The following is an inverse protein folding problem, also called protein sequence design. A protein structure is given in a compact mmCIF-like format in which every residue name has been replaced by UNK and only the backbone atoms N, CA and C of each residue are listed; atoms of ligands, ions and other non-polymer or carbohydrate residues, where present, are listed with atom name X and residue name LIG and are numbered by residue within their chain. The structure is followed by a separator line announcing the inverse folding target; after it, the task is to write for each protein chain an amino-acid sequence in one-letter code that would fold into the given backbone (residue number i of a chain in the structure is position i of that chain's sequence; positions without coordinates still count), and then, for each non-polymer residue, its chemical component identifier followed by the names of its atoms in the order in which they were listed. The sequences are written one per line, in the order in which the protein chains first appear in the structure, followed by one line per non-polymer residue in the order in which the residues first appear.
data_IF_632631445189
#
_entry.id   IF_632631445189
#
_cell.length_a   1.000
_cell.length_b   1.000
_cell.length_c   1.000
_cell.angle_alpha   90.00
_cell.angle_beta   90.00
_cell.angle_gamma   90.00
#
_symmetry.space_group_name_H-M   'P 1'
#
loop_
_entity.id
_entity.type
_entity.pdbx_description
1 polymer ?
#
# COMPACT_ATOMS: atom_id res chain seq x y z
N UNK A 1 -15.21 34.37 33.76
CA UNK A 1 -15.03 34.11 32.17
C UNK A 1 -14.76 32.86 31.92
N UNK A 2 -14.37 32.09 30.84
CA UNK A 2 -13.89 31.11 30.31
C UNK A 2 -12.39 31.15 30.03
N UNK A 3 -11.74 30.18 30.57
CA UNK A 3 -10.06 30.06 30.86
C UNK A 3 -9.33 30.49 29.37
N UNK A 4 -8.37 31.69 29.03
CA UNK A 4 -8.09 31.92 27.97
C UNK A 4 -6.66 30.59 27.79
N UNK A 5 -6.66 30.36 26.39
CA UNK A 5 -5.89 29.74 25.43
C UNK A 5 -4.60 29.68 26.54
N UNK A 6 -3.89 31.01 26.52
CA UNK A 6 -2.80 30.72 27.40
C UNK A 6 -2.75 29.73 28.82
N UNK A 7 -4.10 29.77 29.35
CA UNK A 7 -4.22 29.40 30.71
C UNK A 7 -4.53 28.25 30.61
N UNK A 8 -5.51 27.36 29.40
CA UNK A 8 -5.67 25.78 29.20
C UNK A 8 -4.71 25.44 28.74
N UNK A 9 -3.36 25.96 28.13
CA UNK A 9 -2.53 25.33 28.04
C UNK A 9 -1.39 25.35 28.83
N UNK A 10 -1.24 26.09 30.01
CA UNK A 10 -0.42 26.20 31.22
C UNK A 10 -0.98 25.10 32.01
N UNK A 11 -2.33 25.03 31.90
CA UNK A 11 -2.98 23.78 32.75
C UNK A 11 -3.64 22.63 32.53
N UNK A 12 -2.55 22.05 30.90
CA UNK A 12 -2.82 20.89 30.62
C UNK A 12 -2.44 19.64 30.94
N UNK A 13 -2.84 18.51 31.52
CA UNK A 13 -2.41 17.60 32.57
C UNK A 13 -1.07 16.84 31.68
N UNK A 14 0.05 16.46 31.80
CA UNK A 14 1.07 15.95 31.40
C UNK A 14 0.52 14.73 30.34
N UNK A 15 1.27 14.70 29.34
CA UNK A 15 0.96 14.14 28.30
C UNK A 15 1.78 12.65 28.94
N UNK A 16 1.03 11.24 28.44
CA UNK A 16 1.85 10.50 28.73
C UNK A 16 2.80 10.04 27.53
N UNK A 17 3.68 9.29 27.77
CA UNK A 17 4.50 8.81 26.48
C UNK A 17 3.76 8.52 25.24
N UNK A 18 3.86 8.15 23.95
CA UNK A 18 2.60 7.39 23.12
C UNK A 18 3.10 6.24 23.02
N UNK A 19 2.24 5.02 22.90
CA UNK A 19 2.14 4.32 22.64
C UNK A 19 1.34 3.35 21.57
N UNK A 20 1.72 2.46 20.77
CA UNK A 20 0.72 2.00 19.45
C UNK A 20 -1.23 1.69 19.83
N UNK A 21 -1.72 2.45 19.41
CA UNK A 21 -2.77 2.33 19.41
C UNK A 21 -3.41 1.04 19.66
N UNK A 22 -3.00 0.03 18.48
CA UNK A 22 -3.11 -1.73 18.27
C UNK A 22 -2.17 -2.30 18.47
N UNK A 23 -1.80 -2.98 19.98
CA UNK A 23 -1.18 -4.34 20.10
C UNK A 23 -1.96 -5.66 19.56
N UNK A 24 -1.21 -6.52 19.39
CA UNK A 24 -1.80 -7.90 19.17
C UNK A 24 -2.41 -8.37 20.75
N UNK A 25 -3.49 -8.49 20.73
CA UNK A 25 -4.06 -9.60 22.27
C UNK A 25 -3.28 -10.54 22.34
N UNK A 26 -3.14 -11.60 21.88
CA UNK A 26 -2.61 -12.64 21.87
C UNK A 26 -1.43 -13.36 20.82
N UNK A 27 -0.83 -14.71 20.61
CA UNK A 27 -0.15 -15.22 19.91
C UNK A 27 -0.83 -15.61 18.44
N UNK A 28 -2.34 -15.40 19.07
CA UNK A 28 -3.20 -15.66 17.76
C UNK A 28 -3.68 -14.44 17.35
N UNK A 29 -3.00 -14.12 17.50
CA UNK A 29 -3.93 -12.39 17.21
C UNK A 29 -3.40 -12.08 15.45
N UNK A 30 -4.19 -12.07 14.51
CA UNK A 30 -3.43 -11.70 12.87
C UNK A 30 -2.77 -10.48 12.76
N UNK A 31 -2.68 -9.71 13.72
CA UNK A 31 -1.55 -8.58 13.58
C UNK A 31 -0.05 -9.20 13.62
N UNK A 32 0.17 -10.36 14.45
CA UNK A 32 1.52 -11.27 15.07
C UNK A 32 1.87 -12.33 14.17
N UNK A 33 2.81 -11.95 12.69
CA UNK A 33 3.07 -12.66 11.72
C UNK A 33 4.04 -13.31 12.44
N UNK A 34 3.69 -14.97 11.89
CA UNK A 34 4.97 -16.03 11.97
C UNK A 34 5.86 -15.82 10.98
N UNK A 35 7.10 -15.21 11.45
CA UNK A 35 7.76 -15.23 10.59
C UNK A 35 8.93 -15.76 10.05
N UNK A 36 8.77 -17.27 10.90
CA UNK A 36 9.70 -18.33 10.55
C UNK A 36 8.41 -19.08 9.22
N UNK A 37 7.83 -19.07 8.92
CA UNK A 37 7.22 -19.26 8.44
C UNK A 37 6.73 -18.81 6.40
N UNK A 38 6.60 -17.16 6.77
CA UNK A 38 6.99 -16.20 5.47
C UNK A 38 8.40 -16.40 4.98
N UNK A 39 9.52 -16.84 5.69
CA UNK A 39 10.79 -16.79 5.55
C UNK A 39 11.10 -18.28 4.93
N UNK A 40 10.06 -19.30 5.27
CA UNK A 40 10.39 -20.75 4.11
C UNK A 40 10.05 -20.24 2.64
N UNK A 41 8.51 -19.64 2.96
CA UNK A 41 8.05 -19.74 1.53
C UNK A 41 8.70 -18.70 0.80
N UNK A 42 9.22 -17.34 1.70
CA UNK A 42 9.91 -16.52 0.82
C UNK A 42 11.58 -17.15 0.08
N UNK A 43 12.08 -18.38 0.77
CA UNK A 43 13.21 -18.78 0.25
C UNK A 43 13.05 -19.86 -0.47
N UNK A 44 11.40 -20.55 -0.67
CA UNK A 44 11.20 -21.77 -1.60
C UNK A 44 11.47 -21.59 -3.01
N UNK A 45 11.96 -22.58 -3.59
CA UNK A 45 11.83 -22.55 -5.27
C UNK A 45 10.49 -21.98 -5.80
N UNK A 46 10.96 -21.46 -6.80
CA UNK A 46 9.50 -20.95 -7.66
C UNK A 46 9.74 -21.00 -9.04
N UNK A 47 8.53 -21.18 -9.65
CA UNK A 47 7.68 -21.12 -10.99
C UNK A 47 7.34 -19.64 -11.26
N UNK A 48 8.03 -19.08 -12.34
CA UNK A 48 7.62 -17.87 -12.75
C UNK A 48 6.07 -18.08 -13.50
N UNK A 49 4.91 -17.65 -13.28
CA UNK A 49 3.90 -17.84 -13.87
C UNK A 49 3.32 -16.54 -14.80
N UNK A 50 3.56 -15.32 -14.36
CA UNK A 50 3.50 -14.27 -15.03
C UNK A 50 4.74 -13.13 -15.26
N UNK A 51 5.19 -12.22 -16.48
CA UNK A 51 5.90 -11.55 -16.08
C UNK A 51 5.61 -10.42 -17.36
N UNK A 52 5.47 -8.94 -16.93
CA UNK A 52 5.40 -7.84 -17.03
C UNK A 52 5.99 -6.37 -17.19
N UNK A 53 6.83 -5.79 -18.04
CA UNK A 53 6.97 -4.41 -17.68
C UNK A 53 6.12 -3.79 -18.00
N UNK A 54 5.58 -2.30 -17.12
CA UNK A 54 4.81 -1.62 -17.13
C UNK A 54 5.83 -0.40 -17.39
N UNK A 55 5.63 0.35 -19.00
CA UNK A 55 6.06 1.66 -19.65
C UNK A 55 5.84 2.84 -18.39
N UNK A 56 6.79 3.66 -18.53
CA UNK A 56 6.38 4.97 -17.76
C UNK A 56 4.74 5.59 -18.20
N UNK A 57 4.48 6.23 -17.13
CA UNK A 57 3.21 6.72 -16.88
C UNK A 57 2.00 6.15 -17.21
N UNK A 58 2.55 4.29 -17.13
CA UNK A 58 0.94 3.98 -17.47
C UNK A 58 0.42 3.04 -16.41
N UNK A 59 -0.14 2.14 -16.44
CA UNK A 59 -0.85 1.42 -15.59
C UNK A 59 -1.31 -0.15 -15.95
N UNK A 60 -1.44 -1.32 -15.51
CA UNK A 60 -2.24 -2.43 -15.77
C UNK A 60 -2.31 -3.35 -14.40
N UNK A 61 -3.46 -4.19 -15.08
CA UNK A 61 -4.10 -5.12 -14.01
C UNK A 61 -3.60 -6.16 -14.28
N UNK A 62 -3.33 -7.23 -13.20
CA UNK A 62 -3.22 -8.43 -13.27
C UNK A 62 -3.84 -9.59 -12.08
N UNK A 63 -3.75 -10.68 -12.26
CA UNK A 63 -4.27 -11.62 -11.19
C UNK A 63 -3.05 -12.49 -10.36
N UNK A 64 -2.83 -12.26 -9.44
CA UNK A 64 -2.43 -13.00 -8.57
C UNK A 64 -3.03 -13.80 -7.37
N UNK A 65 -3.01 -15.19 -7.75
CA UNK A 65 -3.36 -16.27 -6.55
C UNK A 65 -2.92 -16.49 -5.42
N UNK A 66 -4.05 -16.96 -4.61
CA UNK A 66 -3.92 -17.42 -3.27
C UNK A 66 -2.55 -18.19 -3.18
N UNK A 67 -1.23 -17.55 -1.91
CA UNK A 67 -0.32 -18.35 -2.09
C UNK A 67 0.79 -17.98 -2.77
N UNK A 68 0.29 -17.21 -4.36
CA UNK A 68 1.72 -16.90 -5.35
C UNK A 68 2.64 -15.83 -4.36
N UNK A 69 3.67 -15.05 -5.14
CA UNK A 69 4.38 -14.38 -4.51
C UNK A 69 4.28 -13.32 -5.66
N UNK A 70 4.11 -12.03 -5.56
CA UNK A 70 4.17 -11.06 -6.07
C UNK A 70 5.66 -10.26 -5.91
N UNK A 71 6.46 -9.98 -6.75
CA UNK A 71 7.51 -9.16 -7.20
C UNK A 71 7.50 -7.99 -8.17
N UNK A 72 7.42 -7.05 -7.49
CA UNK A 72 7.77 -5.44 -7.98
C UNK A 72 8.53 -4.97 -8.01
N UNK A 73 9.95 -4.46 -8.81
CA UNK A 73 11.00 -3.60 -8.94
C UNK A 73 11.19 -2.73 -9.64
N UNK A 74 12.81 -2.48 -10.24
CA UNK A 74 12.71 -1.45 -10.55
C UNK A 74 13.73 -1.31 -11.18
N UNK A 75 13.84 -1.80 -12.36
CA UNK A 75 14.58 -2.41 -13.52
C UNK A 75 15.74 -1.80 -13.99
N UNK A 76 15.39 -0.59 -13.76
CA UNK A 76 16.28 0.64 -14.51
C UNK A 76 16.38 1.63 -13.52
N UNK A 77 16.30 1.56 -12.18
CA UNK A 77 16.43 2.51 -11.53
C UNK A 77 15.34 3.13 -10.43
N UNK A 78 15.38 4.41 -10.17
CA UNK A 78 13.89 4.68 -9.07
C UNK A 78 12.85 5.43 -9.75
N UNK A 79 11.78 4.72 -9.36
CA UNK A 79 9.92 5.05 -9.61
C UNK A 79 9.14 4.42 -8.87
N UNK A 80 8.56 5.56 -8.69
CA UNK A 80 7.42 5.43 -7.39
C UNK A 80 6.04 4.63 -8.35
N UNK A 81 5.55 3.82 -7.32
CA UNK A 81 4.62 3.09 -8.03
C UNK A 81 3.22 3.18 -7.40
N UNK A 82 2.26 3.28 -7.66
CA UNK A 82 0.62 3.32 -7.06
C UNK A 82 0.32 2.13 -7.09
N UNK A 83 -0.21 1.43 -6.25
CA UNK A 83 -0.74 0.03 -6.07
C UNK A 83 -1.75 -0.24 -5.51
N UNK A 84 -3.04 -0.66 -6.13
CA UNK A 84 -4.07 -1.19 -5.41
C UNK A 84 -4.36 -2.58 -5.64
N UNK A 85 -5.16 -3.21 -4.49
CA UNK A 85 -5.57 -4.23 -4.32
C UNK A 85 -6.87 -4.66 -4.15
N UNK A 86 -7.42 -6.00 -4.63
CA UNK A 86 -9.16 -5.81 -3.99
C UNK A 86 -9.15 -7.37 -4.44
N UNK A 87 -9.60 -8.25 -3.56
CA UNK A 87 -9.93 -9.50 -3.39
C UNK A 87 -10.81 -9.82 -5.41
N UNK A 88 -9.84 -10.90 -5.74
CA UNK A 88 -10.29 -11.38 -7.31
C UNK A 88 -11.81 -11.82 -7.59
N UNK A 89 -12.24 -12.56 -6.63
CA UNK A 89 -13.90 -12.55 -6.52
C UNK A 89 -14.95 -12.28 -6.01
N UNK A 90 -14.49 -10.89 -4.92
CA UNK A 90 -15.04 -9.80 -4.62
C UNK A 90 -14.72 -8.59 -4.27
N UNK A 91 -14.27 -7.64 -5.57
CA UNK A 91 -14.14 -6.19 -5.69
C UNK A 91 -15.00 -5.42 -4.29
N UNK A 92 -15.89 -5.54 -3.66
CA UNK A 92 -16.09 -4.91 -2.87
C UNK A 92 -14.89 -4.56 -1.24
N UNK A 93 -14.49 -6.22 -1.22
CA UNK A 93 -13.47 -6.51 -0.52
C UNK A 93 -12.00 -6.08 -1.11
N UNK A 94 -11.41 -4.99 -0.30
CA UNK A 94 -10.50 -4.15 -1.61
C UNK A 94 -9.34 -3.02 0.30
N UNK A 95 -8.17 -3.09 -0.42
CA UNK A 95 -7.24 -2.88 0.43
C UNK A 95 -7.82 -1.41 1.42
N UNK A 96 -7.16 -1.51 2.27
CA UNK A 96 -8.02 0.41 3.32
C UNK A 96 -6.89 0.58 3.78
N UNK A 97 -6.07 1.77 3.27
CA UNK A 97 -4.33 1.60 3.79
C UNK A 97 -4.74 2.79 5.02
N UNK A 98 -5.67 3.54 5.37
CA UNK A 98 -6.15 4.46 6.66
C UNK A 98 -5.81 2.85 7.82
N UNK A 99 -6.53 2.19 7.58
CA UNK A 99 -6.76 0.92 8.14
C UNK A 99 -5.17 0.24 8.82
N UNK A 100 -4.72 0.01 7.81
CA UNK A 100 -3.70 -0.93 7.33
C UNK A 100 -2.33 0.18 8.62
N UNK A 101 -2.36 1.41 7.98
CA UNK A 101 -1.26 2.05 8.66
C UNK A 101 -2.13 2.22 10.03
N UNK A 102 -2.91 2.37 10.96
CA UNK A 102 -3.86 2.05 12.57
C UNK A 102 -2.67 0.92 13.35
N UNK A 103 -3.15 -0.34 12.10
CA UNK A 103 -2.36 -1.39 12.67
C UNK A 103 -0.71 -1.73 12.42
N UNK A 104 -0.09 -0.89 11.79
CA UNK A 104 1.10 -1.10 11.32
C UNK A 104 1.53 -0.33 11.64
N UNK A 105 2.19 1.01 10.69
CA UNK A 105 2.51 2.39 10.65
C UNK A 105 2.20 2.66 9.69
N UNK A 106 2.86 4.14 9.32
CA UNK A 106 2.41 5.48 7.99
C UNK A 106 3.13 4.97 6.90
N UNK A 107 4.05 3.61 6.93
CA UNK A 107 5.21 3.32 5.73
C UNK A 107 5.20 1.57 6.30
N UNK A 108 4.74 0.99 5.08
CA UNK A 108 5.29 -0.35 5.44
C UNK A 108 6.29 -1.34 4.93
N UNK A 109 6.76 -2.24 5.61
CA UNK A 109 7.95 -3.10 5.31
C UNK A 109 7.78 -4.52 5.51
N UNK A 110 8.87 -5.08 5.62
CA UNK A 110 8.94 -6.70 5.73
C UNK A 110 7.60 -7.30 7.10
N UNK A 111 7.21 -7.93 6.33
CA UNK A 111 6.54 -8.88 7.46
C UNK A 111 4.58 -7.95 7.87
N UNK A 112 4.82 -6.45 7.57
CA UNK A 112 3.63 -5.78 7.78
C UNK A 112 2.47 -6.59 6.37
N UNK A 113 1.30 -6.15 7.11
CA UNK A 113 0.32 -7.13 6.18
C UNK A 113 -0.95 -5.97 5.30
N UNK A 114 -1.14 -5.67 4.42
CA UNK A 114 -2.19 -4.89 3.83
C UNK A 114 -3.32 -5.22 3.86
N UNK A 115 -4.22 -4.53 4.55
CA UNK A 115 -5.77 -5.14 5.33
C UNK A 115 -7.03 -4.61 4.45
N UNK A 116 -7.72 -5.94 4.06
CA UNK A 116 -9.05 -5.42 3.18
C UNK A 116 -9.92 -4.55 4.23
N UNK A 117 -11.10 -3.76 3.76
CA UNK A 117 -11.95 -3.39 4.43
C UNK A 117 -13.01 -4.19 4.93
N UNK A 118 -13.69 -3.38 5.93
CA UNK A 118 -15.23 -3.49 6.29
C UNK A 118 -16.10 -4.07 5.46
N UNK A 119 -17.25 -5.28 5.45
CA UNK A 119 -16.60 -6.24 6.83
C UNK A 119 -15.95 -7.14 7.02
N UNK A 120 -14.91 -7.31 5.86
CA UNK A 120 -14.17 -8.36 5.49
C UNK A 120 -13.08 -8.82 6.60
N UNK A 121 -12.27 -7.58 6.70
CA UNK A 121 -11.19 -7.72 7.80
C UNK A 121 -9.95 -8.73 8.04
N UNK A 122 -9.65 -8.83 6.61
CA UNK A 122 -8.76 -9.79 6.82
C UNK A 122 -7.30 -9.54 5.81
N UNK A 123 -5.97 -9.63 5.99
CA UNK A 123 -4.90 -9.83 5.04
C UNK A 123 -5.09 -9.87 3.37
N UNK A 124 -5.23 -9.30 2.27
CA UNK A 124 -5.18 -9.25 1.27
C UNK A 124 -3.55 -9.69 0.90
N UNK A 125 -2.55 -9.38 0.91
CA UNK A 125 -1.45 -9.31 1.45
C UNK A 125 -0.46 -9.76 2.33
N UNK A 126 0.35 -10.19 2.21
CA UNK A 126 1.41 -9.86 3.24
C UNK A 126 3.17 -9.20 3.10
N UNK A 127 3.69 -8.11 3.31
CA UNK A 127 5.20 -8.27 2.91
C UNK A 127 6.02 -9.20 2.95
N UNK A 128 6.64 -9.75 2.25
CA UNK A 128 7.53 -10.56 2.20
C UNK A 128 9.29 -10.23 2.62
N UNK A 129 9.44 -9.42 1.88
CA UNK A 129 10.66 -8.57 1.36
C UNK A 129 10.67 -7.27 0.60
N UNK A 130 11.44 -6.47 1.17
CA UNK A 130 11.75 -5.47 1.26
C UNK A 130 12.94 -5.11 1.01
N UNK A 131 13.40 -4.55 -0.04
CA UNK A 131 15.16 -4.39 -0.77
C UNK A 131 15.54 -2.97 0.13
N UNK A 132 14.47 -2.01 0.26
CA UNK A 132 14.87 -0.55 1.03
C UNK A 132 14.97 -0.72 2.11
N UNK A 133 14.29 -1.55 3.11
CA UNK A 133 14.17 -1.70 4.40
C UNK A 133 15.13 -1.38 5.37
N UNK A 134 16.81 -0.89 4.99
CA UNK A 134 17.86 -0.51 4.95
C UNK A 134 17.98 1.45 5.40
N UNK A 135 16.40 1.80 4.40
CA UNK A 135 16.78 3.30 4.50
C UNK A 135 16.65 3.73 6.07
N UNK A 136 15.38 2.99 6.42
CA UNK A 136 14.66 3.69 7.99
C UNK A 136 14.24 5.00 7.94
N UNK A 137 14.48 5.52 8.50
CA UNK A 137 14.03 7.11 8.74
C UNK A 137 14.79 7.96 8.35
N UNK A 138 14.77 9.06 7.50
CA UNK A 138 15.82 10.28 6.91
C UNK A 138 15.53 11.04 8.24
N UNK A 139 16.91 12.53 7.94
CA UNK A 139 16.59 13.49 9.00
C UNK A 139 15.38 14.29 9.40
N UNK A 140 14.65 14.22 8.49
CA UNK A 140 13.78 14.99 7.93
C UNK A 140 12.17 14.05 8.29
N UNK A 141 12.65 12.90 9.28
CA UNK A 141 10.95 11.96 9.29
C UNK A 141 10.72 11.29 8.29
N UNK A 142 11.40 10.99 6.97
CA UNK A 142 11.12 10.65 5.85
C UNK A 142 11.08 9.07 5.62
N UNK A 143 9.95 8.00 5.09
CA UNK A 143 10.32 6.65 4.89
C UNK A 143 9.74 6.34 3.73
N UNK A 144 9.88 4.92 3.61
CA UNK A 144 10.07 4.57 1.96
C UNK A 144 8.61 3.58 2.13
N UNK A 145 7.42 3.31 1.40
CA UNK A 145 6.83 2.70 1.10
C UNK A 145 5.28 3.27 2.11
N UNK A 146 5.17 3.90 1.61
CA UNK A 146 3.89 5.28 1.81
C UNK A 146 2.29 4.87 1.83
N UNK A 147 1.77 5.02 3.39
CA UNK A 147 0.64 5.07 3.77
C UNK A 147 0.20 6.63 3.98
N UNK A 148 0.62 7.29 3.83
CA UNK A 148 0.07 8.84 4.59
C UNK A 148 -0.80 9.21 3.40
N UNK A 149 0.33 9.54 2.03
CA UNK A 149 -0.39 10.03 0.60
C UNK A 149 -1.21 9.12 0.43
N UNK A 150 -1.71 9.35 -1.10
CA UNK A 150 -2.55 8.67 -1.66
C UNK A 150 -1.85 8.66 -3.77
N UNK A 151 -2.91 8.70 -4.44
CA UNK A 151 -2.41 8.54 -5.61
C UNK A 151 -2.63 10.05 -6.02
N UNK A 152 -2.14 10.63 -7.14
CA UNK A 152 -2.27 11.81 -8.10
C UNK A 152 -3.14 11.66 -8.82
N UNK A 153 -4.05 12.91 -9.47
CA UNK A 153 -5.10 12.52 -9.62
C UNK A 153 -5.57 13.60 -11.00
N UNK A 154 -6.02 13.84 -11.78
CA UNK A 154 -6.54 14.67 -12.59
C UNK A 154 -7.02 15.88 -12.13
N UNK A 155 -7.53 16.13 -11.34
CA UNK A 155 -7.80 17.45 -10.89
C UNK A 155 -6.57 17.97 -9.81
N UNK A 156 -6.17 17.65 -9.00
CA UNK A 156 -4.48 18.30 -8.35
C UNK A 156 -3.22 18.89 -9.43
N UNK A 157 -3.28 18.00 -10.24
CA UNK A 157 -2.69 17.97 -11.76
C UNK A 157 -2.86 18.82 -12.16
N UNK A 158 -4.40 19.57 -12.45
CA UNK A 158 -4.35 20.51 -13.47
C UNK A 158 -4.45 22.00 -12.31
N UNK A 159 -4.65 21.61 -10.78
CA UNK A 159 -4.34 22.88 -10.09
C UNK A 159 -2.92 23.14 -9.58
N UNK A 160 -1.92 22.37 -9.86
CA UNK A 160 -0.40 22.57 -9.57
C UNK A 160 0.17 22.68 -10.80
N UNK A 161 -0.22 22.34 -11.87
CA UNK A 161 0.73 22.47 -13.43
C UNK A 161 -0.03 23.38 -14.75
N UNK A 162 -1.06 23.39 -14.40
CA UNK A 162 -2.06 23.89 -15.01
C UNK A 162 -2.67 23.30 -16.29
N UNK A 163 -1.82 21.83 -16.61
CA UNK A 163 -1.79 21.10 -17.56
C UNK A 163 -3.14 20.21 -17.26
N UNK A 164 -3.24 19.93 -18.79
CA UNK A 164 -4.99 18.51 -18.53
C UNK A 164 -3.75 17.32 -19.49
N UNK A 165 -3.56 15.91 -18.76
CA UNK A 165 -3.16 15.50 -19.10
C UNK A 165 -3.64 13.53 -18.30
N UNK A 166 -3.79 12.47 -19.34
CA UNK A 166 -4.50 11.34 -18.49
C UNK A 166 -3.63 10.26 -18.44
N UNK A 167 -2.40 10.65 -17.68
CA UNK A 167 -1.16 9.38 -17.50
C UNK A 167 -0.97 9.87 -15.60
N UNK A 168 -2.00 10.12 -14.95
CA UNK A 168 -2.05 10.38 -13.31
C UNK A 168 -2.40 9.08 -13.28
N UNK A 169 -1.69 8.55 -11.91
CA UNK A 169 -1.76 7.47 -11.44
C UNK A 169 -2.94 6.91 -11.16
N UNK A 170 -4.21 7.84 -11.10
CA UNK A 170 -5.62 7.65 -10.80
C UNK A 170 -6.52 7.37 -12.33
N UNK A 171 -6.05 8.23 -13.31
CA UNK A 171 -6.58 7.60 -14.72
C UNK A 171 -5.58 6.31 -15.14
N UNK A 172 -4.77 6.07 -14.39
CA UNK A 172 -3.68 4.71 -15.36
C UNK A 172 -4.26 3.78 -14.67
N UNK A 173 -4.78 3.57 -13.26
CA UNK A 173 -5.70 2.14 -12.49
C UNK A 173 -6.76 2.81 -13.10
N UNK A 174 -7.55 3.36 -12.82
CA UNK A 174 -8.94 3.49 -13.68
C UNK A 174 -8.81 2.74 -15.26
N UNK A 175 -8.26 2.84 -16.41
CA UNK A 175 -8.00 2.11 -17.48
C UNK A 175 -7.07 0.71 -17.17
N UNK A 176 -6.88 0.40 -16.07
CA UNK A 176 -6.66 -0.76 -15.86
C UNK A 176 -7.28 -1.17 -15.60
N UNK A 177 -8.23 -1.59 -14.79
CA UNK A 177 -9.07 -2.14 -14.18
C UNK A 177 -10.57 -2.39 -15.14
N UNK A 178 -10.80 -1.74 -15.90
CA UNK A 178 -12.11 -1.80 -17.04
C UNK A 178 -12.17 -2.80 -17.54
N UNK A 179 -10.90 -4.10 -17.96
CA UNK A 179 -11.18 -5.14 -18.47
C UNK A 179 -11.90 -5.63 -17.61
N UNK A 180 -11.67 -5.62 -16.12
CA UNK A 180 -12.02 -6.55 -15.18
C UNK A 180 -13.95 -6.18 -14.42
N UNK A 181 -14.54 -5.74 -15.02
CA UNK A 181 -15.34 -4.66 -14.82
C UNK A 181 -16.03 -3.82 -14.03
N UNK A 182 -14.64 -3.42 -13.28
CA UNK A 182 -14.48 -2.32 -12.77
C UNK A 182 -14.15 -0.87 -13.18
N UNK A 183 -14.84 0.25 -12.48
CA UNK A 183 -14.57 1.63 -12.62
C UNK A 183 -13.86 2.67 -11.79
N UNK A 184 -14.10 3.69 -12.30
CA UNK A 184 -12.87 5.31 -10.99
C UNK A 184 -13.03 4.94 -10.01
N UNK A 185 -14.99 4.27 -9.73
CA UNK A 185 -15.48 4.74 -8.03
C UNK A 185 -14.84 3.16 -7.47
N UNK A 186 -14.68 2.30 -7.99
CA UNK A 186 -13.30 1.05 -7.23
C UNK A 186 -12.21 1.40 -7.14
N UNK A 187 -11.54 2.33 -8.12
CA UNK A 187 -9.47 2.91 -7.58
C UNK A 187 -9.86 3.84 -5.93
N UNK A 188 -9.47 2.86 -5.32
CA UNK A 188 -9.11 3.23 -3.71
C UNK A 188 -7.61 3.86 -3.53
N UNK A 189 -7.66 4.26 -2.20
CA UNK A 189 -6.08 4.18 -1.91
C UNK A 189 -4.94 3.62 -1.55
N UNK A 190 -4.12 4.03 -2.15
CA UNK A 190 -3.21 3.03 -2.50
C UNK A 190 -2.01 2.46 -1.65
N UNK A 191 -1.58 2.15 -1.67
CA UNK A 191 0.06 1.64 -1.24
C UNK A 191 0.98 2.67 -2.06
N UNK A 192 1.86 3.81 -2.22
CA UNK A 192 3.03 4.25 -2.68
C UNK A 192 4.41 3.44 -2.69
N UNK A 193 4.38 2.47 -3.69
CA UNK A 193 5.81 1.93 -3.30
C UNK A 193 7.21 2.63 -3.57
N UNK A 194 8.20 2.15 -3.07
CA UNK A 194 9.62 3.09 -3.53
C UNK A 194 9.47 4.90 -3.40
N UNK A 195 8.13 5.57 -2.88
CA UNK A 195 8.02 6.47 -2.22
C UNK A 195 8.62 6.70 -1.44
N UNK A 196 9.20 8.08 -0.69
CA UNK A 196 9.56 8.34 0.89
C UNK A 196 9.03 9.77 0.85
N UNK A 197 8.03 9.74 2.05
CA UNK A 197 7.37 10.73 2.39
C UNK A 197 7.64 10.96 3.64
N UNK A 198 6.79 11.91 4.57
CA UNK A 198 6.89 12.27 5.66
C UNK A 198 5.80 13.46 6.23
N UNK A 199 5.50 13.87 6.99
CA UNK A 199 5.11 15.12 7.70
C UNK A 199 6.00 16.05 8.49
N UNK A 200 6.44 17.18 7.88
CA UNK A 200 7.00 18.15 8.68
C UNK A 200 6.71 18.56 9.95
N UNK A 201 7.26 19.52 10.70
CA UNK A 201 7.23 19.92 11.87
C UNK A 201 5.45 20.27 12.48
N UNK A 202 5.03 21.14 10.99
CA UNK A 202 3.81 21.15 11.00
C UNK A 202 2.66 20.63 10.61
N UNK A 203 3.13 19.55 10.16
CA UNK A 203 2.52 18.09 10.25
C UNK A 203 1.60 18.09 8.47
N UNK A 204 2.31 18.89 7.80
CA UNK A 204 2.12 18.78 6.54
C UNK A 204 3.08 17.97 5.49
N UNK A 205 1.91 17.11 4.66
CA UNK A 205 3.08 16.25 3.56
C UNK A 205 3.55 16.38 2.77
N UNK A 206 5.16 15.94 2.83
CA UNK A 206 6.32 16.34 2.37
C UNK A 206 6.45 14.67 1.39
N UNK A 207 7.33 14.43 0.55
CA UNK A 207 7.91 13.76 -0.31
C UNK A 207 9.52 14.49 -0.94
N UNK A 208 9.92 13.19 -0.58
CA UNK A 208 11.72 13.93 -1.21
C UNK A 208 11.70 12.25 -2.11
N UNK A 209 12.65 12.46 -3.21
CA UNK A 209 13.25 11.05 -3.92
C UNK A 209 13.53 9.96 -3.43
N UNK A 210 13.05 9.20 -4.23
CA UNK A 210 13.14 7.41 -3.84
C UNK A 210 14.52 7.13 -3.83
N UNK A 211 14.99 6.51 -3.02
CA UNK A 211 16.26 5.92 -2.83
C UNK A 211 16.82 4.61 -3.70
N UNK A 212 15.67 4.17 -4.17
CA UNK A 212 15.69 2.99 -4.78
C UNK A 212 16.89 2.97 -6.06
N UNK A 213 17.45 1.71 -6.12
CA UNK A 213 18.60 1.37 -7.02
C UNK A 213 18.20 0.27 -8.17
N UNK A 214 18.91 0.12 -9.37
CA UNK A 214 18.22 -0.59 -10.20
C UNK A 214 18.03 -2.12 -9.70
N UNK A 215 16.96 -3.14 -9.76
CA UNK A 215 16.86 -4.17 -8.64
C UNK A 215 16.21 -4.12 -7.61
N UNK A 216 16.26 -3.29 -7.50
CA UNK A 216 15.47 -2.88 -6.23
C UNK A 216 13.73 -3.50 -6.08
N UNK A 217 13.58 -3.90 -4.76
CA UNK A 217 12.11 -4.87 -4.99
C UNK A 217 11.12 -4.82 -4.08
N UNK A 218 9.84 -5.23 -4.14
CA UNK A 218 9.06 -5.24 -2.44
C UNK A 218 8.55 -6.95 -3.35
N UNK A 219 8.60 -7.50 -2.58
CA UNK A 219 7.90 -8.98 -2.35
C UNK A 219 6.32 -9.22 -1.55
N UNK A 220 5.42 -9.77 -2.40
CA UNK A 220 3.88 -9.89 -1.37
C UNK A 220 3.70 -11.20 -1.54
N UNK A 221 3.14 -11.70 -0.40
CA UNK A 221 2.49 -13.00 -0.52
C UNK A 221 1.27 -12.93 -0.79
N UNK A 222 0.28 -13.33 -1.65
CA UNK A 222 -1.41 -12.83 -2.11
C UNK A 222 -1.96 -13.76 -1.01
N UNK A 223 -2.53 -13.49 0.19
CA UNK A 223 -3.10 -14.17 0.84
C UNK A 223 -4.56 -14.72 0.93
N UNK A 224 -5.12 -13.98 -0.68
CA UNK A 224 -6.13 -13.84 -1.50
C UNK A 224 -6.13 -14.49 -2.24
N UNK A 225 -7.00 -14.58 -3.54
CA UNK A 225 -7.14 -14.60 -5.02
C UNK A 225 -7.22 -12.90 -5.15
N UNK A 226 -6.36 -12.66 -5.30
CA UNK A 226 -6.16 -11.10 -5.65
C UNK A 226 -6.22 -10.48 -7.28
N UNK A 227 -6.94 -9.50 -6.80
CA UNK A 227 -6.73 -8.51 -8.81
C UNK A 227 -5.97 -7.59 -8.28
N UNK A 228 -4.85 -6.86 -8.65
CA UNK A 228 -3.43 -5.96 -8.20
C UNK A 228 -3.79 -5.28 -9.86
N UNK A 229 -3.40 -4.32 -8.95
CA UNK A 229 -3.15 -2.78 -10.16
C UNK A 229 -2.29 -2.43 -9.87
N UNK A 230 -1.47 -1.93 -10.57
CA UNK A 230 -0.41 -0.90 -10.41
C UNK A 230 -0.27 0.03 -11.91
N UNK A 231 0.04 1.52 -11.10
CA UNK A 231 0.62 2.61 -11.68
C UNK A 231 2.23 2.98 -11.90
N UNK A 232 2.64 3.10 -13.18
CA UNK A 232 3.98 3.89 -12.74
C UNK A 232 3.76 5.50 -12.69
N UNK A 233 4.12 5.88 -11.50
CA UNK A 233 4.04 7.49 -11.18
C UNK A 233 4.76 8.48 -12.01
N UNK A 234 4.03 9.17 -13.18
CA UNK A 234 3.95 10.69 -13.48
C UNK A 234 5.57 11.20 -12.85
N UNK A 235 5.65 11.70 -11.84
CA UNK A 235 5.99 11.79 -11.08
C UNK A 235 8.07 11.13 -10.88
N UNK A 236 7.69 10.34 -12.11
CA UNK A 236 9.07 9.17 -11.83
C UNK A 236 9.55 9.32 -10.25
N UNK A 237 10.90 9.27 -10.41
CA UNK A 237 11.42 9.16 -8.92
C UNK A 237 10.92 9.88 -7.79
N UNK A 238 10.36 11.27 -8.46
CA UNK A 238 10.27 12.40 -7.50
C UNK A 238 11.22 13.50 -7.18
N UNK A 239 12.63 13.26 -8.21
CA UNK A 239 13.40 13.95 -7.87
C UNK A 239 13.76 15.51 -8.58
N UNK A 240 12.99 15.29 -9.55
CA UNK A 240 12.25 16.41 -10.36
C UNK A 240 11.01 16.88 -10.15
N UNK A 241 10.57 16.49 -9.17
CA UNK A 241 9.53 17.08 -8.63
C UNK A 241 8.93 18.69 -9.06
N UNK A 242 8.28 19.19 -9.41
CA UNK A 242 8.12 20.58 -9.22
C UNK A 242 7.02 21.65 -10.13
N UNK A 243 6.31 22.40 -9.89
CA UNK A 243 4.96 23.04 -10.16
C UNK A 243 5.75 24.35 -11.34
N UNK A 244 5.13 24.07 -12.39
CA UNK A 244 5.46 25.07 -13.97
C UNK A 244 4.57 24.67 -14.70
N UNK A 245 4.56 25.57 -15.71
CA UNK A 245 4.64 24.95 -17.19
C UNK A 245 5.10 23.91 -17.73
N UNK A 246 6.55 23.84 -17.84
CA UNK A 246 8.07 23.21 -18.32
C UNK A 246 7.37 21.57 -16.91
N UNK A 247 7.04 21.29 -15.97
CA UNK A 247 7.58 20.98 -14.88
C UNK A 247 6.91 19.14 -15.65
N UNK A 248 6.18 19.28 -16.53
CA UNK A 248 6.23 17.99 -17.35
C UNK A 248 7.09 16.94 -17.95
N UNK A 249 7.58 18.27 -18.85
CA UNK A 249 9.01 17.49 -19.67
C UNK A 249 9.99 17.22 -18.71
N UNK A 250 10.18 18.11 -17.61
CA UNK A 250 11.35 17.66 -16.81
C UNK A 250 11.04 16.72 -15.95
N UNK A 251 9.60 15.97 -15.57
CA UNK A 251 9.53 15.32 -14.57
C UNK A 251 9.45 13.86 -15.53
N UNK A 252 9.44 14.08 -16.60
CA UNK A 252 9.67 12.74 -17.73
C UNK A 252 11.30 12.03 -17.68
N UNK A 253 11.75 13.26 -17.49
CA UNK A 253 13.54 12.87 -17.65
C UNK A 253 13.85 11.69 -15.93
N UNK A 254 13.07 12.07 -15.13
CA UNK A 254 13.15 11.07 -13.60
C UNK A 254 12.44 9.70 -13.86
N UNK A 255 11.80 9.27 -14.71
CA UNK A 255 10.40 8.83 -15.05
C UNK A 255 11.16 6.82 -15.67
N UNK A 256 10.93 6.04 -14.97
CA UNK A 256 11.66 4.96 -15.24
C UNK A 256 10.22 3.80 -15.27
N UNK A 257 10.46 2.21 -15.96
CA UNK A 257 9.73 1.55 -16.16
C UNK A 257 9.47 0.60 -14.57
N UNK A 258 8.51 0.24 -14.44
CA UNK A 258 8.49 -1.01 -13.44
C UNK A 258 8.47 -1.97 -14.01
N UNK A 259 8.60 -2.89 -13.14
CA UNK A 259 8.39 -4.92 -13.41
C UNK A 259 7.50 -5.31 -12.96
N UNK A 260 7.04 -6.40 -12.82
CA UNK A 260 6.23 -6.96 -12.03
C UNK A 260 6.65 -8.94 -12.51
N UNK A 261 6.75 -9.73 -11.77
CA UNK A 261 7.03 -10.76 -11.99
C UNK A 261 5.83 -11.81 -10.46
N UNK A 262 5.13 -12.71 -11.54
CA UNK A 262 4.36 -13.42 -10.21
C UNK A 262 4.88 -14.55 -10.45
N UNK A 263 5.11 -15.35 -8.95
CA UNK A 263 5.67 -16.96 -8.78
C UNK A 263 4.64 -17.75 -8.16
N UNK A 264 4.12 -19.01 -8.41
CA UNK A 264 3.85 -20.08 -7.84
C UNK A 264 5.08 -20.19 -6.95
N UNK A 265 4.83 -21.16 -5.55
CA UNK A 265 5.80 -21.40 -5.08
C UNK A 265 6.03 -22.81 -5.79
N UNK A 266 7.21 -23.83 -5.95
CA UNK A 266 7.46 -24.75 -6.88
C UNK A 266 6.67 -26.66 -6.30
N UNK A 267 7.15 -26.03 -5.13
CA UNK A 267 6.50 -27.42 -3.79
C UNK A 267 4.87 -27.03 -4.08
N UNK A 268 3.89 -27.17 -4.45
CA UNK A 268 2.64 -27.08 -4.16
C UNK A 268 2.35 -27.55 -2.78
N UNK A 269 3.27 -28.54 -2.19
CA UNK A 269 2.27 -28.76 -0.91
C UNK A 269 2.82 -28.27 0.23
N UNK A 270 3.85 -27.54 -0.06
CA UNK A 270 4.88 -26.52 0.75
C UNK A 270 3.94 -25.33 2.07
N UNK A 271 2.94 -24.97 0.97
CA UNK A 271 1.76 -23.90 1.66
C UNK A 271 0.86 -24.75 2.80
N UNK A 272 0.20 -26.02 2.12
CA UNK A 272 -0.48 -26.46 3.32
C UNK A 272 0.67 -27.11 4.18
N UNK A 273 1.72 -28.15 3.77
CA UNK A 273 2.46 -28.56 5.18
C UNK A 273 3.62 -28.06 6.23
N UNK A 274 3.23 -26.57 5.98
CA UNK A 274 3.80 -25.83 6.16
C UNK A 274 2.65 -24.57 7.50
N UNK A 275 1.62 -25.18 7.12
CA UNK A 275 0.45 -24.39 8.03
C UNK A 275 0.13 -23.31 7.24
N UNK A 276 0.16 -22.62 6.27
CA UNK A 276 -0.34 -21.70 5.30
C UNK A 276 -1.88 -21.91 4.98
N UNK A 277 -2.46 -21.05 5.43
CA UNK A 277 -4.15 -21.19 4.66
C UNK A 277 -4.65 -19.46 4.48
N UNK A 278 -5.01 -19.59 3.39
CA UNK A 278 -5.69 -18.00 3.15
C UNK A 278 -6.47 -17.57 4.19
N UNK A 279 -5.78 -16.32 4.14
CA UNK A 279 -6.43 -15.60 5.49
C UNK A 279 -8.48 -15.79 5.80
N UNK A 280 -9.04 -16.04 7.03
CA UNK A 280 -10.07 -16.34 6.79
C UNK A 280 -11.06 -14.52 7.55
N UNK A 281 -11.94 -14.66 6.83
CA UNK A 281 -12.66 -13.14 7.27
C UNK A 281 -13.11 -13.25 8.97
N UNK A 282 -13.38 -11.76 9.05
CA UNK A 282 -13.14 -11.09 10.74
C UNK A 282 -14.42 -12.29 11.26
N UNK A 283 -15.14 -12.49 12.15
CA UNK A 283 -16.01 -12.86 12.81
C UNK A 283 -17.25 -11.54 12.84
N UNK A 284 -16.73 -10.64 12.16
CA UNK A 284 -17.89 -9.08 12.09
C UNK A 284 -18.76 -9.53 11.22
N UNK A 285 -20.16 -9.63 11.72
CA UNK A 285 -21.22 -9.46 11.15
C UNK A 285 -21.65 -9.12 9.93
N UNK A 286 -21.55 -7.87 10.67
CA UNK A 286 -21.35 -6.41 9.57
C UNK A 286 -22.89 -5.70 10.23
N UNK A 287 -23.51 -6.63 11.36
CA UNK A 287 -25.22 -6.19 11.56
C UNK A 287 -25.46 -4.61 12.52
N UNK A 288 -23.94 -4.30 12.80
CA UNK A 288 -24.29 -3.07 13.39
C UNK A 288 -25.61 -3.03 14.45
N UNK A 289 -25.69 -3.93 15.17
CA UNK A 289 -27.34 -4.43 16.17
C UNK A 289 -28.55 -4.45 15.21
N UNK A 290 -28.58 -4.40 14.02
CA UNK A 290 -29.93 -4.13 13.15
C UNK A 290 -30.38 -5.47 13.44
N UNK A 291 -29.53 -6.52 13.89
CA UNK A 291 -30.18 -8.07 13.83
C UNK A 291 -31.44 -8.37 15.33
N UNK A 292 -30.99 -7.57 16.42
CA UNK A 292 -31.56 -7.04 17.36
C UNK A 292 -32.83 -6.49 17.46
N UNK A 293 -33.76 -6.76 17.62
CA UNK A 293 -34.94 -5.78 18.22
C UNK A 293 -34.49 -4.56 18.97
N UNK A 294 -35.20 -3.28 18.54
CA UNK A 294 -34.65 -2.25 19.18
C UNK A 294 -35.09 -2.27 21.00
N UNK A 295 -34.19 -2.17 22.35
CA UNK A 295 -34.65 -2.51 23.01
C UNK A 295 -34.53 -3.67 24.12
N UNK A 296 -34.30 -4.57 23.09
CA UNK A 296 -33.84 -5.83 23.91
C UNK A 296 -32.97 -6.12 23.91
N UNK A 297 -32.11 -5.27 24.31
CA UNK A 297 -30.60 -5.70 24.53
C UNK A 297 -29.56 -4.73 24.71
N UNK A 298 -29.96 -3.20 25.05
CA UNK A 298 -29.58 -2.17 25.78
C UNK A 298 -29.09 -1.88 27.09
#
# INVERSE_FOLDING_TARGET
MPASDAERRANRKPIPKPVPAYLPSSDASPLKVNRDLYDRLREAPRVLIEEFTLPIRSGKAWKAPAGSIVKISTPEGPQVGDLNIWNFHNPRERFWASRTKQLHASHVSTFDRLWSNLPYMRPLATIIKDTLSWYGEDEHGGRVHDLLGTRCDPYINTVLSGGQYNYQCHSNLTRAVIPYGLNEQDVHDVINIFQVTGLDEQGRYFMNPSPAEPGDHLEFLAEQDLLMALSTCPGGDLSLWGFGEDSEEEMIKCCRPLKVEVFRIADENLLETSGWAPAEKSAYAGRHGMGVPLGENQ
#
